data_IF_191815518124
#
_entry.id   IF_191815518124
#
_cell.length_a   1.000
_cell.length_b   1.000
_cell.length_c   1.000
_cell.angle_alpha   90.00
_cell.angle_beta   90.00
_cell.angle_gamma   90.00
#
_symmetry.space_group_name_H-M   'P 1'
#
loop_
_entity.id
_entity.type
_entity.pdbx_description
1 polymer ?
#
# COMPACT_ATOMS: atom_id res chain seq x y z
N UNK A 1 -15.97 -17.47 -9.37
CA UNK A 1 -17.19 -16.13 -10.32
C UNK A 1 -16.88 -14.76 -9.76
N UNK A 2 -17.74 -14.82 -8.32
CA UNK A 2 -17.50 -13.30 -7.88
C UNK A 2 -15.91 -12.28 -7.66
N UNK A 3 -15.00 -13.33 -7.13
CA UNK A 3 -13.66 -12.96 -7.29
C UNK A 3 -12.87 -12.66 -8.72
N UNK A 4 -13.19 -13.30 -9.67
CA UNK A 4 -12.71 -13.31 -11.02
C UNK A 4 -13.17 -11.79 -11.50
N UNK A 5 -14.39 -11.75 -11.20
CA UNK A 5 -15.44 -10.55 -11.44
C UNK A 5 -14.89 -9.37 -10.49
N UNK A 6 -14.37 -9.26 -9.72
CA UNK A 6 -13.50 -8.38 -8.81
C UNK A 6 -12.15 -7.82 -9.51
N UNK A 7 -11.37 -9.33 -9.73
CA UNK A 7 -9.96 -8.64 -10.25
C UNK A 7 -9.80 -8.16 -11.64
N UNK A 8 -10.84 -8.91 -13.02
CA UNK A 8 -10.68 -8.03 -13.89
C UNK A 8 -12.03 -7.04 -13.72
N UNK A 9 -12.95 -6.54 -13.65
CA UNK A 9 -13.34 -5.86 -13.82
C UNK A 9 -13.70 -4.52 -12.66
N UNK A 10 -13.90 -4.58 -11.38
CA UNK A 10 -13.41 -3.52 -10.70
C UNK A 10 -12.05 -2.86 -10.61
N UNK A 11 -12.22 -1.79 -10.86
CA UNK A 11 -11.49 -0.54 -11.20
C UNK A 11 -11.40 1.07 -10.28
N UNK A 12 -10.66 1.53 -9.63
CA UNK A 12 -10.35 2.70 -8.65
C UNK A 12 -11.37 4.32 -10.17
N UNK A 13 -12.00 4.69 -8.91
CA UNK A 13 -12.16 5.99 -10.07
C UNK A 13 -11.23 7.38 -9.21
N UNK A 14 -10.87 7.70 -10.66
CA UNK A 14 -9.98 8.97 -10.23
C UNK A 14 -11.05 10.25 -9.37
N UNK A 15 -10.68 11.26 -8.54
CA UNK A 15 -11.42 12.28 -8.18
C UNK A 15 -11.93 13.37 -8.48
N UNK A 16 -11.45 13.17 -10.26
CA UNK A 16 -11.77 15.09 -10.58
C UNK A 16 -12.54 14.28 -11.81
N UNK A 17 -12.81 12.61 -12.33
CA UNK A 17 -13.81 12.40 -13.35
C UNK A 17 -15.02 12.27 -12.60
N UNK A 18 -16.08 12.85 -13.17
CA UNK A 18 -17.49 13.04 -13.05
C UNK A 18 -18.28 12.00 -13.61
N UNK A 19 -17.71 11.58 -14.42
CA UNK A 19 -18.36 10.28 -15.75
C UNK A 19 -17.33 8.85 -15.45
N UNK A 20 -17.50 8.22 -15.08
CA UNK A 20 -17.29 6.73 -15.38
C UNK A 20 -16.65 6.44 -16.72
N UNK A 21 -15.18 6.02 -16.40
CA UNK A 21 -14.41 5.76 -17.92
C UNK A 21 -15.32 4.67 -18.25
N UNK A 22 -15.88 5.05 -19.75
CA UNK A 22 -16.02 4.68 -21.02
C UNK A 22 -15.48 3.62 -20.92
N UNK A 23 -15.46 2.71 -20.53
CA UNK A 23 -14.39 1.49 -20.57
C UNK A 23 -15.24 -0.16 -20.02
N UNK A 24 -15.83 -0.57 -20.98
CA UNK A 24 -15.86 -0.88 -22.38
C UNK A 24 -16.67 -1.67 -22.43
N UNK A 25 -17.75 -1.18 -23.53
CA UNK A 25 -18.85 -2.27 -24.17
C UNK A 25 -17.65 -4.43 -24.54
N UNK A 26 -16.99 -3.76 -25.03
CA UNK A 26 -16.04 -5.11 -24.77
C UNK A 26 -15.59 -6.00 -24.11
N UNK A 27 -15.39 -5.13 -22.83
CA UNK A 27 -14.85 -5.88 -21.33
C UNK A 27 -16.53 -6.71 -21.23
N UNK A 28 -17.59 -5.93 -21.33
CA UNK A 28 -18.90 -6.61 -21.43
C UNK A 28 -19.03 -7.71 -22.24
N UNK A 29 -18.39 -7.86 -23.32
CA UNK A 29 -18.63 -9.23 -24.45
C UNK A 29 -17.46 -10.03 -24.12
N UNK A 30 -16.47 -9.59 -23.37
CA UNK A 30 -16.23 -10.59 -22.90
C UNK A 30 -16.00 -11.63 -21.37
N UNK A 31 -16.30 -10.78 -20.53
CA UNK A 31 -17.60 -11.15 -19.90
C UNK A 31 -18.04 -12.20 -20.30
N UNK A 32 -19.56 -11.99 -21.17
CA UNK A 32 -20.39 -12.51 -21.38
C UNK A 32 -20.18 -13.46 -22.20
N UNK A 33 -19.05 -13.47 -23.07
CA UNK A 33 -18.36 -15.09 -22.92
C UNK A 33 -18.35 -16.01 -22.01
N UNK A 34 -17.84 -15.95 -21.38
CA UNK A 34 -17.52 -16.71 -19.70
C UNK A 34 -18.61 -17.11 -18.70
N UNK A 35 -19.49 -15.64 -19.03
CA UNK A 35 -20.66 -15.77 -17.85
C UNK A 35 -21.81 -16.28 -18.07
N UNK A 36 -22.32 -15.56 -19.73
CA UNK A 36 -23.48 -15.92 -19.92
C UNK A 36 -24.38 -14.23 -19.88
N UNK A 37 -25.09 -13.97 -19.52
CA UNK A 37 -26.16 -13.09 -19.39
C UNK A 37 -26.09 -12.13 -17.98
N UNK A 38 -25.25 -12.12 -17.54
CA UNK A 38 -25.10 -11.55 -16.45
C UNK A 38 -24.69 -10.10 -16.46
N UNK A 39 -25.59 -8.98 -16.64
CA UNK A 39 -25.24 -7.81 -16.38
C UNK A 39 -25.20 -7.23 -14.83
N UNK A 40 -23.90 -6.90 -14.50
CA UNK A 40 -23.89 -5.82 -13.20
C UNK A 40 -24.17 -4.35 -13.66
N UNK A 41 -24.47 -3.55 -12.45
CA UNK A 41 -24.49 -2.46 -12.94
C UNK A 41 -23.01 -1.83 -12.87
N UNK A 42 -22.51 -0.97 -13.27
CA UNK A 42 -21.49 -0.07 -13.76
C UNK A 42 -20.95 0.25 -12.41
N UNK A 43 -21.67 0.82 -11.94
CA UNK A 43 -20.98 1.25 -10.31
C UNK A 43 -20.79 0.84 -9.52
N UNK A 44 -20.93 -0.83 -9.35
CA UNK A 44 -20.74 -1.56 -8.42
C UNK A 44 -19.21 -1.83 -8.47
N UNK A 45 -18.64 -1.58 -9.64
CA UNK A 45 -17.28 -2.08 -10.06
C UNK A 45 -16.72 -0.84 -9.00
N UNK A 46 -16.67 -0.13 -9.27
CA UNK A 46 -16.32 1.38 -8.67
C UNK A 46 -16.17 1.06 -7.47
N UNK A 47 -17.67 1.23 -6.94
CA UNK A 47 -18.08 1.03 -5.45
C UNK A 47 -17.36 0.10 -4.30
N UNK A 48 -16.40 -1.53 -4.79
CA UNK A 48 -16.16 -2.31 -4.25
C UNK A 48 -14.62 -1.49 -4.28
N UNK A 49 -13.97 -0.40 -4.82
CA UNK A 49 -12.84 -0.46 -4.51
C UNK A 49 -12.91 1.41 -3.70
N UNK A 50 -14.25 1.49 -3.71
CA UNK A 50 -14.69 3.77 -3.47
C UNK A 50 -14.38 2.55 -1.28
N UNK A 51 -15.31 1.36 -1.65
CA UNK A 51 -14.87 1.23 0.36
C UNK A 51 -13.43 1.29 0.91
N UNK A 52 -12.51 1.39 -0.17
CA UNK A 52 -11.32 1.30 0.84
C UNK A 52 -10.79 2.61 1.00
N UNK A 53 -11.57 3.87 0.26
CA UNK A 53 -11.64 5.32 0.52
C UNK A 53 -12.32 6.00 1.16
N UNK A 54 -13.53 5.10 1.50
CA UNK A 54 -14.90 5.34 2.50
C UNK A 54 -15.36 4.18 2.67
N UNK A 55 -14.54 3.29 3.81
CA UNK A 55 -15.05 2.64 4.55
C UNK A 55 -16.81 2.39 5.38
N UNK A 56 -17.09 3.85 5.38
CA UNK A 56 -18.67 4.11 5.64
C UNK A 56 -19.28 3.43 4.69
N UNK A 57 -19.02 2.79 3.29
CA UNK A 57 -19.77 2.22 2.73
C UNK A 57 -20.04 0.76 2.77
N UNK A 58 -19.27 0.14 3.61
CA UNK A 58 -19.74 -1.29 3.79
C UNK A 58 -20.19 -1.33 5.59
N UNK A 59 -20.73 -0.07 6.12
CA UNK A 59 -21.07 -0.05 7.42
C UNK A 59 -19.51 0.53 8.46
N UNK A 60 -18.49 0.57 8.28
CA UNK A 60 -17.42 0.64 8.79
C UNK A 60 -16.93 1.96 9.24
N UNK A 61 -17.75 2.85 9.44
CA UNK A 61 -18.00 4.44 9.91
C UNK A 61 -16.74 4.96 10.89
N UNK A 62 -16.42 4.04 11.42
CA UNK A 62 -14.91 4.48 12.87
C UNK A 62 -14.01 4.19 12.05
N UNK A 63 -13.69 3.13 10.84
CA UNK A 63 -12.68 2.81 10.37
C UNK A 63 -12.17 3.80 9.16
N UNK A 64 -10.96 4.50 9.32
CA UNK A 64 -10.20 5.22 8.44
C UNK A 64 -10.28 4.70 7.02
N UNK A 65 -10.35 5.78 6.44
CA UNK A 65 -9.69 5.21 4.93
C UNK A 65 -8.30 4.86 4.66
N UNK A 66 -8.28 4.65 3.41
CA UNK A 66 -6.82 4.38 3.02
C UNK A 66 -5.86 5.40 3.15
N UNK A 67 -5.96 6.90 2.47
CA UNK A 67 -5.29 7.76 2.78
C UNK A 67 -5.31 8.07 3.42
N UNK A 68 -6.48 8.36 4.57
CA UNK A 68 -6.26 8.62 6.19
C UNK A 68 -5.37 8.13 7.18
N UNK A 69 -5.56 6.32 6.60
CA UNK A 69 -4.74 5.68 7.83
C UNK A 69 -2.78 6.06 7.48
N UNK A 70 -3.18 5.83 6.37
CA UNK A 70 -1.32 6.58 5.55
C UNK A 70 -1.37 7.72 6.70
N UNK A 71 -1.77 8.95 6.23
CA UNK A 71 -1.81 9.75 7.05
C UNK A 71 -1.23 10.21 8.39
N UNK A 72 -2.30 8.93 9.04
CA UNK A 72 -1.91 8.75 10.88
C UNK A 72 -0.66 7.96 10.58
N UNK A 73 0.04 6.82 10.18
CA UNK A 73 0.85 5.69 10.13
C UNK A 73 2.09 6.64 9.99
N UNK A 74 1.85 7.99 9.19
CA UNK A 74 3.30 8.28 9.22
C UNK A 74 3.43 9.74 9.72
N UNK A 75 2.37 10.02 10.29
CA UNK A 75 2.25 11.13 11.41
C UNK A 75 3.41 10.68 12.77
N UNK A 76 2.44 9.40 13.45
CA UNK A 76 3.25 8.17 14.12
C UNK A 76 4.73 7.88 13.96
N UNK A 77 5.01 7.79 12.97
CA UNK A 77 6.33 7.29 12.37
C UNK A 77 7.55 9.09 13.09
N UNK A 78 6.77 10.28 12.89
CA UNK A 78 7.80 11.12 13.29
C UNK A 78 7.37 11.48 14.42
N UNK A 79 6.82 10.95 14.91
CA UNK A 79 6.46 11.00 16.51
C UNK A 79 7.35 10.12 17.63
N UNK A 80 7.72 9.22 16.74
CA UNK A 80 8.20 8.23 17.84
C UNK A 80 9.25 8.15 17.19
N UNK A 81 9.81 8.68 16.53
CA UNK A 81 11.53 9.12 16.21
C UNK A 81 11.30 9.97 16.89
N UNK A 82 12.67 9.85 17.81
CA UNK A 82 13.43 11.44 18.80
C UNK A 82 13.61 12.30 17.50
N UNK A 83 14.38 13.19 18.03
CA UNK A 83 14.73 14.42 17.07
C UNK A 83 15.68 14.01 15.82
N UNK A 84 15.51 12.61 15.33
CA UNK A 84 15.65 11.82 13.94
C UNK A 84 14.56 12.95 12.94
N UNK A 85 15.12 14.22 12.41
CA UNK A 85 14.28 14.45 11.23
C UNK A 85 15.02 13.73 9.75
N UNK A 86 13.73 13.34 9.63
CA UNK A 86 13.91 12.31 8.32
C UNK A 86 13.16 10.97 8.20
N UNK A 87 12.96 10.09 9.26
CA UNK A 87 12.01 8.92 8.85
C UNK A 87 10.74 8.97 8.26
N UNK A 88 10.08 10.53 8.72
CA UNK A 88 8.55 10.67 7.97
C UNK A 88 8.28 10.95 6.71
N UNK A 89 9.44 12.09 6.68
CA UNK A 89 10.01 12.54 5.08
C UNK A 89 10.37 11.73 4.19
N UNK A 90 11.24 10.72 4.39
CA UNK A 90 11.36 9.57 3.50
C UNK A 90 10.27 8.41 3.66
N UNK A 91 9.32 8.17 4.40
CA UNK A 91 8.37 7.51 3.97
C UNK A 91 7.10 8.33 3.39
N UNK A 92 7.36 10.06 3.05
CA UNK A 92 6.18 10.51 2.30
C UNK A 92 6.78 10.11 0.67
N UNK A 93 7.82 10.19 0.12
CA UNK A 93 8.46 10.60 -0.72
C UNK A 93 8.19 9.73 -1.55
N UNK A 94 8.09 8.28 -1.19
CA UNK A 94 8.33 7.15 -2.04
C UNK A 94 7.16 6.17 -1.15
N UNK A 95 6.06 5.90 -2.00
CA UNK A 95 4.95 5.19 -1.33
C UNK A 95 5.22 4.01 -1.92
N UNK A 96 4.80 2.73 -2.10
CA UNK A 96 4.97 1.28 -2.87
C UNK A 96 3.97 0.50 -2.50
N UNK A 97 3.15 0.25 -3.69
CA UNK A 97 2.04 -0.37 -3.49
C UNK A 97 2.54 -1.90 -3.61
N UNK A 98 1.66 -2.43 -2.45
CA UNK A 98 2.61 -3.99 -2.60
C UNK A 98 0.95 -5.21 -2.31
N UNK A 99 0.49 -6.27 -2.81
CA UNK A 99 -0.17 -7.09 -2.52
C UNK A 99 -1.38 -6.46 -3.60
N UNK A 100 -1.92 -7.77 -3.30
CA UNK A 100 -3.23 -8.22 -4.59
C UNK A 100 -4.16 -7.17 -4.28
N UNK A 101 -4.79 -6.78 -3.32
CA UNK A 101 -5.56 -5.63 -3.34
C UNK A 101 -5.31 -4.09 -3.77
N UNK A 102 -4.49 -4.08 -3.96
CA UNK A 102 -3.32 -2.46 -4.60
C UNK A 102 -3.60 -3.35 -5.87
N UNK A 103 -3.94 -3.87 -6.66
CA UNK A 103 -4.05 -4.21 -8.22
C UNK A 103 -5.13 -3.68 -9.11
N UNK A 104 -5.51 -3.16 -8.22
CA UNK A 104 -6.75 -2.29 -9.05
C UNK A 104 -6.52 -0.89 -9.88
N UNK A 105 -6.63 -1.13 -11.09
CA UNK A 105 -6.29 -0.09 -12.07
C UNK A 105 -6.81 1.46 -11.82
N UNK A 106 -6.15 2.75 -11.74
CA UNK A 106 -6.43 3.75 -11.55
C UNK A 106 -5.94 3.81 -9.69
N UNK A 107 -5.67 2.75 -9.21
CA UNK A 107 -5.65 3.19 -7.50
C UNK A 107 -4.18 3.83 -6.99
N UNK A 108 -3.06 3.79 -7.85
CA UNK A 108 -1.95 4.24 -7.55
C UNK A 108 -2.41 6.15 -7.78
N UNK A 109 -3.11 6.07 -8.71
CA UNK A 109 -3.46 8.07 -9.36
C UNK A 109 -4.27 8.04 -7.95
N UNK A 110 -5.22 7.84 -7.79
CA UNK A 110 -6.46 7.93 -6.98
C UNK A 110 -5.76 8.24 -5.70
N UNK A 111 -5.06 7.33 -4.95
CA UNK A 111 -3.89 7.97 -4.09
C UNK A 111 -3.02 8.76 -3.73
N UNK A 112 -2.54 9.07 -5.05
CA UNK A 112 -1.76 10.20 -5.09
C UNK A 112 -2.36 11.54 -4.97
N UNK A 113 -3.79 11.46 -5.84
CA UNK A 113 -4.34 12.99 -5.85
C UNK A 113 -5.46 13.11 -4.78
N UNK A 114 -5.44 12.11 -3.90
CA UNK A 114 -6.12 12.37 -2.37
C UNK A 114 -4.76 12.88 -1.42
N UNK A 115 -3.49 12.36 -1.55
CA UNK A 115 -2.45 12.99 -1.05
C UNK A 115 -1.55 14.20 -1.09
N UNK A 116 -2.28 14.41 -2.66
CA UNK A 116 -1.48 15.81 -3.21
C UNK A 116 -2.63 17.32 -2.87
N UNK A 117 -2.20 18.63 -2.24
CA UNK A 117 -2.63 19.49 -1.20
C UNK A 117 -4.13 20.13 -2.56
N UNK A 118 -3.90 19.47 -4.14
CA UNK A 118 -4.34 20.66 -4.77
C UNK A 118 -6.01 20.45 -4.67
N UNK A 119 -6.49 19.31 -4.66
CA UNK A 119 -8.05 19.59 -3.88
C UNK A 119 -8.55 18.70 -2.74
N UNK A 120 -8.21 18.61 -1.75
CA UNK A 120 -8.69 19.00 -0.49
C UNK A 120 -8.51 20.03 0.10
N UNK A 121 -9.19 21.34 -0.15
CA UNK A 121 -8.40 22.95 0.72
C UNK A 121 -8.62 22.66 2.24
N UNK A 122 -9.22 21.95 2.75
CA UNK A 122 -9.56 21.60 4.23
C UNK A 122 -8.65 20.99 4.82
N UNK A 123 -8.20 20.40 4.41
CA UNK A 123 -6.71 19.14 5.13
C UNK A 123 -5.42 19.74 5.08
N UNK A 124 -5.02 20.53 5.85
CA UNK A 124 -3.51 20.67 6.40
C UNK A 124 -2.58 19.66 6.19
N UNK A 125 -1.43 19.45 5.28
CA UNK A 125 -0.29 18.67 4.75
C UNK A 125 -0.18 17.07 5.53
N UNK A 126 -0.37 16.41 4.63
CA UNK A 126 0.28 14.88 5.04
C UNK A 126 1.62 15.22 5.50
N UNK A 127 2.39 16.07 5.47
CA UNK A 127 3.44 16.48 5.74
C UNK A 127 4.30 18.00 5.78
N UNK A 128 3.37 18.91 6.21
CA UNK A 128 4.29 20.06 7.22
C UNK A 128 3.42 20.09 8.45
N UNK A 129 4.75 20.01 9.17
CA UNK A 129 5.00 20.66 10.89
C UNK A 129 4.30 22.10 10.63
N UNK A 130 3.55 22.93 11.28
CA UNK A 130 3.45 23.85 11.02
C UNK A 130 4.58 25.39 11.06
N UNK A 131 5.49 24.57 11.31
CA UNK A 131 7.07 25.50 11.92
C UNK A 131 8.24 25.30 11.07
N UNK A 132 8.20 24.19 9.77
CA UNK A 132 9.42 24.54 9.28
C UNK A 132 9.37 24.50 7.88
N UNK A 133 10.32 25.04 7.21
CA UNK A 133 10.59 25.77 6.03
C UNK A 133 11.54 24.41 5.31
N UNK A 134 10.29 23.28 5.11
CA UNK A 134 11.28 22.19 4.73
C UNK A 134 10.47 22.21 2.96
N UNK A 135 11.09 22.42 1.99
CA UNK A 135 10.34 22.54 0.62
C UNK A 135 9.23 21.01 0.25
N UNK A 136 8.65 21.18 -0.64
CA UNK A 136 7.98 20.33 -0.73
C UNK A 136 8.24 19.25 -1.55
N UNK A 137 8.65 18.13 -0.95
CA UNK A 137 8.97 17.22 -1.62
C UNK A 137 7.86 16.17 -2.45
N UNK A 138 7.65 16.13 -3.71
CA UNK A 138 7.53 15.38 -4.97
C UNK A 138 7.10 13.76 -3.97
N UNK A 139 5.94 13.64 -4.03
CA UNK A 139 5.45 11.80 -3.88
C UNK A 139 5.12 11.17 -4.58
N UNK A 140 6.03 9.84 -4.92
CA UNK A 140 5.78 9.18 -5.78
C UNK A 140 5.26 8.08 -5.29
N UNK A 141 4.26 7.78 -5.45
CA UNK A 141 3.56 6.37 -5.63
C UNK A 141 3.96 5.17 -6.17
N UNK A 142 4.62 4.42 -6.23
CA UNK A 142 5.04 3.79 -7.23
C UNK A 142 4.17 2.48 -7.16
N UNK A 143 3.92 1.80 -8.36
CA UNK A 143 2.88 0.45 -8.52
C UNK A 143 3.62 -0.45 -9.39
N UNK A 144 4.68 -1.33 -8.99
CA UNK A 144 5.26 -1.95 -9.65
C UNK A 144 4.34 -3.23 -10.27
N UNK A 145 4.52 -3.40 -11.43
CA UNK A 145 4.08 -4.13 -12.31
C UNK A 145 3.21 -5.92 -11.48
N UNK A 146 4.07 -6.14 -10.71
CA UNK A 146 4.24 -7.84 -10.04
C UNK A 146 4.08 -7.61 -8.50
N UNK A 147 3.30 -6.54 -8.42
CA UNK A 147 2.97 -6.24 -6.90
C UNK A 147 1.89 -6.90 -5.77
N UNK A 148 1.33 -8.02 -6.21
CA UNK A 148 0.84 -8.89 -5.60
C UNK A 148 2.05 -10.41 -5.20
N UNK A 149 2.94 -10.08 -5.77
CA UNK A 149 4.32 -11.02 -5.27
C UNK A 149 5.40 -10.35 -4.58
N UNK A 150 5.25 -9.36 -4.36
CA UNK A 150 6.70 -8.29 -3.96
C UNK A 150 6.68 -8.65 -2.71
N UNK A 151 5.87 -9.28 -1.53
CA UNK A 151 6.73 -10.01 -0.35
C UNK A 151 7.01 -10.85 -0.62
N UNK A 152 6.76 -11.69 -1.29
CA UNK A 152 7.47 -13.15 -2.10
C UNK A 152 8.95 -12.67 -2.54
N UNK A 153 9.14 -12.11 -3.54
CA UNK A 153 10.18 -11.40 -4.35
C UNK A 153 11.40 -11.20 -3.33
N UNK A 154 10.56 -10.05 -2.43
CA UNK A 154 11.43 -9.84 -1.24
C UNK A 154 12.15 -10.65 -0.25
N UNK A 155 11.46 -11.81 -0.14
CA UNK A 155 11.50 -13.03 0.92
C UNK A 155 12.74 -13.94 -0.02
N UNK A 156 12.34 -14.19 -0.97
CA UNK A 156 13.17 -14.74 -1.59
C UNK A 156 14.71 -14.12 -2.30
N UNK A 157 15.24 -13.07 -2.44
CA UNK A 157 16.08 -11.85 -2.51
C UNK A 157 16.62 -12.36 -1.19
N UNK A 158 16.12 -11.91 -0.15
CA UNK A 158 16.75 -11.58 0.66
C UNK A 158 17.74 -12.79 1.41
N UNK A 159 16.28 -14.23 1.22
CA UNK A 159 17.36 -15.50 1.49
C UNK A 159 18.34 -15.86 0.88
N UNK A 160 18.54 -15.14 -0.70
CA UNK A 160 19.98 -15.19 -1.55
C UNK A 160 21.18 -14.92 -0.84
N UNK A 161 20.65 -13.94 -0.03
CA UNK A 161 21.86 -13.28 0.89
C UNK A 161 23.09 -14.21 1.18
N UNK A 162 24.28 -14.31 1.16
CA UNK A 162 25.25 -14.99 1.78
C UNK A 162 24.95 -14.28 2.95
N UNK A 163 24.62 -13.23 3.74
CA UNK A 163 24.46 -13.21 5.35
C UNK A 163 23.47 -13.97 5.47
N UNK A 164 22.33 -13.79 4.88
CA UNK A 164 20.76 -14.91 5.34
C UNK A 164 21.25 -15.68 6.65
N UNK A 165 21.96 -16.71 6.54
CA UNK A 165 22.36 -17.76 7.45
C UNK A 165 22.51 -17.28 9.00
N UNK A 166 23.47 -16.04 9.15
CA UNK A 166 23.84 -14.85 9.74
C UNK A 166 22.53 -14.47 10.59
N UNK A 167 21.24 -14.17 9.95
CA UNK A 167 19.97 -13.72 10.73
C UNK A 167 19.32 -14.94 11.09
N UNK A 168 19.30 -16.52 10.39
CA UNK A 168 18.58 -17.29 10.65
C UNK A 168 18.53 -17.37 12.53
N UNK A 169 17.62 -17.87 13.13
CA UNK A 169 17.24 -19.06 14.02
C UNK A 169 17.79 -20.55 14.01
N UNK A 170 19.14 -21.00 14.24
CA UNK A 170 19.05 -21.97 14.66
C UNK A 170 18.19 -22.92 15.35
N UNK A 171 18.14 -24.41 15.03
CA UNK A 171 17.43 -25.19 16.20
C UNK A 171 18.15 -25.34 17.58
N UNK A 172 19.32 -25.86 17.41
CA UNK A 172 20.05 -25.82 18.61
C UNK A 172 20.11 -24.33 19.86
N UNK A 173 20.14 -23.29 19.34
CA UNK A 173 19.99 -21.69 20.20
C UNK A 173 18.33 -21.86 20.26
N UNK A 174 17.41 -22.67 19.79
CA UNK A 174 16.23 -22.34 20.22
C UNK A 174 15.63 -23.64 21.10
N UNK A 175 16.87 -24.89 21.57
CA UNK A 175 16.60 -25.99 22.01
C UNK A 175 17.19 -25.07 23.82
N UNK A 176 18.10 -24.72 23.66
CA UNK A 176 19.31 -24.46 24.42
C UNK A 176 18.65 -23.24 25.66
N UNK A 177 18.00 -22.08 24.68
CA UNK A 177 17.66 -20.45 25.29
C UNK A 177 15.96 -20.79 25.13
N UNK A 178 15.24 -21.17 24.62
CA UNK A 178 13.75 -21.23 24.31
C UNK A 178 13.76 -20.15 23.03
N UNK A 179 12.43 -20.04 22.77
CA UNK A 179 12.08 -19.20 21.68
C UNK A 179 12.37 -17.63 21.58
N UNK A 180 11.74 -17.12 22.66
CA UNK A 180 12.30 -15.64 23.34
C UNK A 180 13.02 -15.18 23.65
N UNK A 181 14.28 -15.71 24.18
CA UNK A 181 15.15 -15.61 24.51
C UNK A 181 16.63 -15.74 23.03
N UNK A 182 16.15 -16.66 22.21
CA UNK A 182 16.89 -16.87 20.81
C UNK A 182 16.32 -15.78 20.09
N UNK A 183 14.93 -14.97 19.73
CA UNK A 183 14.53 -14.25 19.21
C UNK A 183 15.45 -12.89 19.37
N UNK A 184 15.29 -12.35 20.75
CA UNK A 184 15.70 -11.06 21.37
C UNK A 184 17.76 -10.99 21.25
N UNK A 185 17.93 -12.00 21.14
CA UNK A 185 19.89 -12.46 21.15
C UNK A 185 19.70 -11.90 19.74
N UNK A 186 19.26 -12.36 19.02
CA UNK A 186 19.42 -12.48 17.29
C UNK A 186 19.14 -10.92 16.84
N UNK A 187 17.98 -10.25 17.81
CA UNK A 187 17.52 -8.99 17.27
C UNK A 187 18.10 -8.24 17.52
N UNK A 188 19.17 -8.32 19.02
CA UNK A 188 20.33 -7.67 19.38
C UNK A 188 21.41 -7.84 18.79
N UNK A 189 21.77 -8.71 18.01
CA UNK A 189 23.16 -8.83 17.33
C UNK A 189 22.70 -8.76 15.71
N UNK A 190 21.75 -8.44 15.19
CA UNK A 190 20.90 -8.15 13.85
C UNK A 190 22.04 -6.90 13.33
N UNK A 191 23.00 -7.19 12.72
CA UNK A 191 23.76 -6.08 11.89
C UNK A 191 22.68 -5.37 10.24
N UNK A 192 22.68 -4.36 10.60
CA UNK A 192 21.78 -3.85 9.44
C UNK A 192 22.38 -4.86 8.02
N UNK A 193 21.41 -5.16 7.16
CA UNK A 193 21.61 -5.78 5.91
C UNK A 193 22.10 -4.66 5.23
N UNK A 194 23.20 -4.88 4.27
CA UNK A 194 24.13 -4.01 3.41
C UNK A 194 22.81 -3.53 2.27
N UNK A 195 23.01 -2.53 1.90
CA UNK A 195 21.79 -1.97 0.86
C UNK A 195 22.34 -2.65 -0.89
N UNK A 196 20.65 -3.71 -0.95
CA UNK A 196 21.10 -4.11 -2.43
C UNK A 196 21.43 -3.42 -3.31
N UNK A 197 22.85 -3.88 -3.79
CA UNK A 197 23.78 -3.17 -4.63
C UNK A 197 22.63 -3.28 -6.15
N UNK A 198 22.57 -2.00 -6.62
CA UNK A 198 21.75 -1.62 -8.03
C UNK A 198 22.02 -2.30 -9.10
#
# INVERSE_FOLDING_TARGET
MLREIKETCCYTRPLDCSEGRDQDEQKWRRLAKVWGELRLPDDLFVEATEALFTPSLLGLGQTKGLAEALESAVRLSGAVAGPGRGAAARMASRLVLAGGNTMFAGLADRLTSELLPRKRPRRRYVYLPPDEEIPPQPIEVVAPPRRNRLAWIGGSLVADLATFPGVCLTRQLVDEKGVELAIREKAARATPLPPAAR
#
